data_IF_212875506264
#
_entry.id   IF_212875506264
#
_cell.length_a   1.000
_cell.length_b   1.000
_cell.length_c   1.000
_cell.angle_alpha   90.00
_cell.angle_beta   90.00
_cell.angle_gamma   90.00
#
_symmetry.space_group_name_H-M   'P 1'
#
loop_
_entity.id
_entity.type
_entity.pdbx_description
1 polymer ?
#
# COMPACT_ATOMS: atom_id res chain seq x y z
N UNK A 1 -17.83 22.17 17.83
CA UNK A 1 -17.23 23.06 17.08
C UNK A 1 -16.05 22.28 16.63
N UNK A 2 -15.45 23.26 15.34
CA UNK A 2 -14.82 22.93 14.72
C UNK A 2 -13.58 24.02 14.62
N UNK A 3 -12.06 23.33 15.15
CA UNK A 3 -11.37 24.45 15.59
C UNK A 3 -10.38 23.94 14.57
N UNK A 4 -9.44 25.19 13.41
CA UNK A 4 -8.40 24.99 12.83
C UNK A 4 -7.13 25.35 13.74
N UNK A 5 -6.10 24.60 14.06
CA UNK A 5 -4.95 25.02 14.67
C UNK A 5 -3.52 25.78 13.37
N UNK A 6 -3.65 27.09 13.71
CA UNK A 6 -2.61 27.71 12.46
C UNK A 6 -1.18 26.40 12.40
N UNK A 7 -1.00 26.38 11.02
CA UNK A 7 0.54 25.86 11.47
C UNK A 7 1.71 26.01 11.79
N UNK A 8 2.47 25.21 11.95
CA UNK A 8 3.58 24.96 12.91
C UNK A 8 4.63 24.91 12.79
N UNK A 9 5.85 25.46 12.56
CA UNK A 9 7.40 24.99 12.18
C UNK A 9 7.60 23.87 12.84
N UNK A 10 8.03 22.79 12.92
CA UNK A 10 8.82 22.08 13.99
C UNK A 10 9.79 21.06 13.58
N UNK A 11 10.72 20.51 14.11
CA UNK A 11 12.04 19.88 13.44
C UNK A 11 11.43 18.59 14.25
N UNK A 12 11.50 17.63 13.69
CA UNK A 12 11.28 16.04 14.53
C UNK A 12 12.18 15.31 14.72
N UNK A 13 12.31 14.38 15.51
CA UNK A 13 13.59 14.03 16.07
C UNK A 13 14.54 13.54 15.51
N UNK A 14 14.08 13.27 13.92
CA UNK A 14 15.13 12.92 12.93
C UNK A 14 15.36 14.35 12.22
N UNK A 15 16.04 15.29 13.07
CA UNK A 15 15.90 16.85 12.47
C UNK A 15 15.69 16.97 11.34
N UNK A 16 14.76 16.72 10.59
CA UNK A 16 13.83 16.96 9.36
C UNK A 16 12.38 18.20 9.63
N UNK A 17 12.54 19.15 9.11
CA UNK A 17 12.05 20.14 9.54
C UNK A 17 10.38 20.44 8.81
N UNK A 18 9.35 20.13 9.09
CA UNK A 18 8.58 19.97 8.69
C UNK A 18 7.36 21.67 9.59
N UNK A 19 6.26 21.84 8.36
CA UNK A 19 5.07 22.62 8.61
C UNK A 19 4.01 21.81 9.18
N UNK A 20 3.16 21.44 9.89
CA UNK A 20 2.05 20.84 10.07
C UNK A 20 1.28 21.86 10.47
N UNK A 21 -0.24 21.42 10.42
CA UNK A 21 -1.26 21.81 10.55
C UNK A 21 -2.25 20.65 11.25
N UNK A 22 -3.31 20.80 11.68
CA UNK A 22 -4.31 20.15 12.52
C UNK A 22 -5.93 20.75 13.01
N UNK A 23 -6.64 20.23 12.72
CA UNK A 23 -7.86 20.42 13.46
C UNK A 23 -8.62 19.91 14.54
N UNK A 24 -8.89 20.60 15.51
CA UNK A 24 -9.91 20.01 16.72
C UNK A 24 -10.95 20.01 16.79
N UNK A 25 -11.52 19.16 16.95
CA UNK A 25 -13.32 18.61 17.23
C UNK A 25 -13.64 18.70 18.50
N UNK A 26 -14.12 19.71 19.04
CA UNK A 26 -14.46 19.81 20.50
C UNK A 26 -15.98 20.46 20.51
N UNK A 27 -16.73 19.78 22.38
CA UNK A 27 -17.62 20.14 22.56
C UNK A 27 -17.74 20.47 23.95
N UNK A 28 -18.36 22.26 24.27
CA UNK A 28 -18.65 22.28 25.65
C UNK A 28 -19.53 21.80 26.51
N UNK A 29 -18.91 20.82 27.62
CA UNK A 29 -20.24 19.84 28.41
C UNK A 29 -20.25 20.57 29.82
N UNK A 30 -19.49 21.83 30.41
CA UNK A 30 -19.83 22.59 31.22
C UNK A 30 -19.78 23.93 30.84
N UNK A 31 -20.61 24.68 30.59
CA UNK A 31 -20.83 25.78 30.16
C UNK A 31 -20.71 26.80 31.03
N UNK A 32 -20.83 26.16 31.95
CA UNK A 32 -19.99 27.50 33.93
C UNK A 32 -18.77 27.47 33.75
N UNK A 33 -18.18 26.37 33.85
CA UNK A 33 -16.37 26.23 33.72
C UNK A 33 -15.90 26.79 32.60
N UNK A 34 -16.58 26.84 31.34
CA UNK A 34 -15.96 27.14 30.01
C UNK A 34 -16.27 29.00 30.45
N UNK A 35 -17.08 29.67 31.04
CA UNK A 35 -16.86 31.18 31.22
C UNK A 35 -16.27 31.45 32.38
N UNK A 36 -16.18 31.11 33.51
CA UNK A 36 -15.47 31.49 34.77
C UNK A 36 -13.96 30.32 34.99
N UNK A 37 -13.60 29.67 34.05
CA UNK A 37 -12.09 29.04 34.30
C UNK A 37 -11.35 29.94 33.28
N UNK A 38 -11.94 30.56 32.60
CA UNK A 38 -10.74 30.93 31.18
C UNK A 38 -11.57 31.83 30.66
N UNK A 39 -11.11 33.51 29.79
CA UNK A 39 -11.77 33.96 29.26
C UNK A 39 -11.87 34.07 27.95
N UNK A 40 -11.20 33.39 27.42
CA UNK A 40 -11.77 32.96 26.16
C UNK A 40 -11.20 31.16 25.33
N UNK A 41 -11.94 30.41 25.82
CA UNK A 41 -11.66 29.50 26.01
C UNK A 41 -11.30 28.50 24.11
N UNK A 42 -11.72 28.99 23.13
CA UNK A 42 -11.49 28.84 21.95
C UNK A 42 -9.50 29.14 21.87
N UNK A 43 -9.37 30.41 22.04
CA UNK A 43 -8.13 31.02 22.43
C UNK A 43 -7.42 29.90 23.10
N UNK A 44 -7.53 29.56 24.35
CA UNK A 44 -7.13 29.17 24.75
C UNK A 44 -6.27 27.90 24.24
N UNK A 45 -7.62 26.49 24.33
CA UNK A 45 -7.65 25.40 23.43
C UNK A 45 -6.33 25.65 21.79
N UNK A 46 -6.75 26.58 21.48
CA UNK A 46 -5.82 26.84 20.15
C UNK A 46 -4.26 26.81 20.80
N UNK A 47 -4.02 26.95 21.64
CA UNK A 47 -2.77 27.28 22.47
C UNK A 47 -2.08 25.84 23.21
N UNK A 48 -2.88 25.41 23.72
CA UNK A 48 -2.65 24.14 23.98
C UNK A 48 -2.40 23.26 23.01
N UNK A 49 -3.29 23.36 22.00
CA UNK A 49 -3.14 22.24 21.13
C UNK A 49 -1.89 22.67 20.25
N UNK A 50 -1.20 23.69 19.85
CA UNK A 50 -0.38 24.29 19.08
C UNK A 50 0.93 24.00 19.93
N UNK A 51 0.87 23.96 21.11
CA UNK A 51 2.21 23.56 22.60
C UNK A 51 2.37 22.36 22.17
N UNK A 52 1.08 21.42 22.35
CA UNK A 52 1.10 19.92 22.16
C UNK A 52 1.09 19.29 20.79
N UNK A 53 1.20 19.83 19.77
CA UNK A 53 1.34 19.77 18.26
C UNK A 53 3.33 19.57 18.56
N UNK A 54 3.25 21.15 18.92
CA UNK A 54 4.96 20.89 19.14
C UNK A 54 6.02 20.19 19.72
N UNK A 55 5.10 19.31 21.13
CA UNK A 55 6.00 18.65 22.03
C UNK A 55 5.81 17.18 21.12
N UNK A 56 4.64 16.71 20.78
CA UNK A 56 4.29 15.77 20.36
C UNK A 56 5.30 15.21 19.13
N UNK A 57 4.94 15.96 17.59
CA UNK A 57 5.35 15.88 16.54
C UNK A 57 6.80 16.03 16.57
N UNK A 58 7.92 17.09 17.89
CA UNK A 58 9.00 17.35 17.94
C UNK A 58 9.65 16.21 18.67
N UNK A 59 9.02 15.19 19.52
CA UNK A 59 9.62 13.75 19.94
C UNK A 59 9.39 12.68 18.85
N UNK A 60 8.53 12.66 17.74
CA UNK A 60 7.84 11.91 16.96
C UNK A 60 8.94 11.62 15.70
N UNK A 61 9.41 10.32 14.88
CA UNK A 61 9.66 10.37 14.21
C UNK A 61 9.03 10.85 12.73
N UNK A 62 10.06 10.99 11.44
CA UNK A 62 9.09 11.70 10.39
C UNK A 62 8.10 10.64 9.67
N UNK A 63 8.58 9.21 9.57
CA UNK A 63 7.91 7.93 9.47
C UNK A 63 6.50 8.06 10.54
N UNK A 64 6.67 7.96 11.46
CA UNK A 64 5.50 8.04 12.18
C UNK A 64 4.32 8.71 12.01
N UNK A 65 4.93 10.44 11.69
CA UNK A 65 3.92 11.34 11.25
C UNK A 65 3.41 10.96 9.82
N UNK A 66 3.76 10.27 8.76
CA UNK A 66 2.90 9.81 7.78
C UNK A 66 2.60 8.66 7.90
N UNK A 67 2.86 7.55 8.35
CA UNK A 67 2.80 6.38 8.17
C UNK A 67 1.60 5.55 9.77
N UNK A 68 2.04 6.19 10.78
CA UNK A 68 0.91 6.20 12.02
C UNK A 68 0.31 7.29 12.72
N UNK A 69 -0.62 8.11 11.58
CA UNK A 69 -1.60 8.95 11.76
C UNK A 69 -2.48 8.53 12.85
N UNK A 70 -3.13 7.23 12.89
CA UNK A 70 -4.03 7.12 14.15
C UNK A 70 -3.98 7.10 15.35
N UNK A 71 -2.08 6.79 15.33
CA UNK A 71 -1.60 6.73 16.80
C UNK A 71 -1.29 7.95 17.54
N UNK A 72 -1.06 8.54 16.41
CA UNK A 72 -0.39 10.47 16.61
C UNK A 72 -1.75 10.89 17.21
N UNK A 73 -2.40 10.67 16.22
CA UNK A 73 -4.38 11.58 16.69
C UNK A 73 -4.86 11.40 17.95
N UNK A 74 -4.64 9.70 18.86
CA UNK A 74 -4.75 9.08 19.73
C UNK A 74 -4.21 10.15 20.47
N UNK A 75 -3.24 9.97 20.36
CA UNK A 75 -2.32 10.45 21.45
C UNK A 75 -2.51 12.23 21.60
N UNK A 76 -2.06 12.93 20.66
CA UNK A 76 -2.67 14.19 20.24
C UNK A 76 -4.00 14.59 21.21
N UNK A 77 -5.17 13.50 20.91
CA UNK A 77 -6.59 14.05 21.24
C UNK A 77 -6.43 13.55 23.22
N UNK A 78 -5.67 12.69 23.78
CA UNK A 78 -5.50 12.35 25.08
C UNK A 78 -4.95 13.24 25.78
N UNK A 79 -3.67 13.93 25.09
CA UNK A 79 -3.22 14.78 25.87
C UNK A 79 -3.90 16.53 25.72
N UNK A 80 -4.74 16.14 24.81
CA UNK A 80 -5.19 17.86 25.01
C UNK A 80 -6.68 18.20 25.52
N UNK A 81 -7.28 16.85 25.19
CA UNK A 81 -8.50 16.60 26.61
C UNK A 81 -8.34 17.00 27.77
N UNK A 82 -6.90 16.11 28.16
CA UNK A 82 -6.92 16.12 29.57
C UNK A 82 -6.14 17.47 29.70
N UNK A 83 -6.02 18.56 29.51
CA UNK A 83 -5.49 19.67 29.63
C UNK A 83 -6.83 20.31 29.27
N UNK A 84 -7.81 20.39 28.73
CA UNK A 84 -9.09 21.44 28.18
C UNK A 84 -10.03 21.07 29.34
N UNK A 85 -9.92 20.03 30.04
CA UNK A 85 -10.95 19.39 30.89
C UNK A 85 -11.65 19.92 31.94
N UNK A 86 -10.57 20.96 32.53
CA UNK A 86 -10.94 22.09 33.60
C UNK A 86 -11.76 23.16 33.54
N UNK A 87 -11.51 23.57 31.50
CA UNK A 87 -12.46 24.86 31.87
C UNK A 87 -13.46 24.12 30.57
N UNK A 88 -13.96 23.07 31.35
CA UNK A 88 -15.49 22.05 30.57
C UNK A 88 -15.72 21.83 29.70
N UNK A 89 -14.27 21.57 28.42
CA UNK A 89 -14.65 21.27 27.12
C UNK A 89 -13.97 19.33 26.79
N UNK A 90 -14.96 18.84 26.20
CA UNK A 90 -14.09 17.98 26.00
C UNK A 90 -13.74 17.61 24.51
N UNK A 91 -12.77 17.29 24.06
CA UNK A 91 -12.30 17.04 23.17
C UNK A 91 -12.78 15.33 22.43
N UNK A 92 -13.24 15.96 21.30
CA UNK A 92 -14.11 14.39 20.49
C UNK A 92 -12.84 13.82 19.52
N UNK A 93 -12.03 14.52 18.73
CA UNK A 93 -11.04 13.83 17.82
C UNK A 93 -9.94 15.47 17.42
N UNK A 94 -9.10 15.03 17.00
CA UNK A 94 -7.55 15.67 16.16
C UNK A 94 -7.40 14.99 15.67
N UNK A 95 -7.01 15.66 14.78
CA UNK A 95 -6.86 15.32 13.35
C UNK A 95 -5.77 16.29 12.72
N UNK A 96 -4.45 15.45 12.06
CA UNK A 96 -3.60 16.39 11.30
C UNK A 96 -3.99 16.48 9.93
N UNK A 97 -4.20 17.85 9.86
CA UNK A 97 -4.30 17.57 8.04
C UNK A 97 -3.21 17.18 7.43
N UNK A 98 -2.13 18.39 7.02
CA UNK A 98 -1.30 18.73 6.53
C UNK A 98 0.67 18.66 6.71
N UNK A 99 1.10 17.71 6.41
CA UNK A 99 2.53 17.88 6.79
C UNK A 99 3.53 18.37 5.37
N UNK A 100 3.58 19.54 5.36
CA UNK A 100 4.23 20.07 4.57
C UNK A 100 5.82 20.07 4.69
N UNK A 101 6.38 19.02 3.65
CA UNK A 101 8.18 18.64 3.66
C UNK A 101 8.55 19.95 3.13
N UNK A 102 9.91 20.18 3.27
CA UNK A 102 11.02 20.74 2.45
C UNK A 102 10.76 19.79 0.51
N UNK A 103 10.87 20.46 -0.50
CA UNK A 103 11.00 19.70 -1.50
C UNK A 103 11.96 19.00 -2.10
N UNK A 104 13.14 19.02 -1.57
CA UNK A 104 14.25 18.14 -1.54
C UNK A 104 14.41 16.56 -0.65
N UNK A 105 13.85 17.19 -0.05
CA UNK A 105 13.15 15.76 1.05
C UNK A 105 12.40 15.02 0.37
N UNK A 106 11.10 15.69 -0.06
CA UNK A 106 9.75 15.10 -0.49
C UNK A 106 10.55 14.19 -2.18
N UNK A 107 11.37 15.16 -2.80
CA UNK A 107 12.25 13.95 -3.68
C UNK A 107 12.60 13.17 -3.86
N UNK A 108 13.52 13.15 -2.47
CA UNK A 108 14.44 12.02 -2.33
C UNK A 108 13.52 10.83 -1.57
N UNK A 109 12.25 10.69 -0.66
CA UNK A 109 11.81 9.77 -0.09
C UNK A 109 10.85 9.02 -1.32
N UNK A 110 10.09 10.17 -2.21
CA UNK A 110 9.65 9.32 -3.61
C UNK A 110 10.87 8.32 -4.30
N UNK A 111 12.02 8.75 -4.23
CA UNK A 111 12.59 8.35 -5.26
C UNK A 111 13.37 7.09 -5.17
N UNK A 112 13.30 7.03 -3.15
CA UNK A 112 13.46 5.53 -2.12
C UNK A 112 12.21 4.94 -2.62
N UNK A 113 10.93 5.07 -2.05
CA UNK A 113 9.77 4.87 -2.25
C UNK A 113 9.77 4.06 -3.67
N UNK A 114 9.87 4.55 -5.02
CA UNK A 114 9.85 4.46 -6.35
C UNK A 114 11.05 3.08 -6.47
N UNK A 115 12.12 2.93 -6.00
CA UNK A 115 13.39 1.91 -5.90
C UNK A 115 13.16 0.89 -5.03
N UNK A 116 12.16 1.12 -3.99
CA UNK A 116 12.25 -0.13 -3.01
C UNK A 116 10.79 -0.78 -3.30
N UNK A 117 9.56 -0.21 -4.30
CA UNK A 117 8.55 -0.52 -5.13
C UNK A 117 8.51 -1.20 -6.28
N UNK A 118 10.08 -0.85 -6.91
CA UNK A 118 10.50 -1.49 -8.02
C UNK A 118 11.22 -2.97 -8.02
N UNK A 119 11.71 -2.56 -6.50
CA UNK A 119 12.71 -3.89 -6.16
C UNK A 119 11.24 -5.29 -5.50
N UNK A 120 10.60 -4.27 -4.80
CA UNK A 120 9.35 -5.77 -4.45
C UNK A 120 8.40 -6.44 -5.42
N UNK A 121 8.21 -5.28 -6.60
CA UNK A 121 7.64 -5.78 -7.70
C UNK A 121 8.39 -7.01 -8.42
N UNK A 122 9.65 -6.83 -8.49
CA UNK A 122 10.87 -7.85 -8.98
C UNK A 122 10.83 -9.37 -8.58
N UNK A 123 10.74 -8.84 -7.03
CA UNK A 123 10.51 -10.14 -6.33
C UNK A 123 9.05 -10.86 -6.08
N UNK A 124 8.04 -9.97 -6.33
CA UNK A 124 6.79 -10.52 -6.72
C UNK A 124 6.65 -11.57 -7.92
N UNK A 125 7.32 -10.45 -8.65
CA UNK A 125 7.39 -11.06 -10.52
C UNK A 125 8.00 -12.86 -10.73
N UNK A 126 9.08 -12.91 -9.74
CA UNK A 126 9.73 -14.16 -9.95
C UNK A 126 9.29 -14.88 -9.00
N UNK A 127 8.48 -14.47 -8.13
CA UNK A 127 8.23 -15.46 -7.02
C UNK A 127 6.94 -16.56 -7.92
N UNK A 128 6.47 -15.60 -8.34
CA UNK A 128 4.96 -15.76 -9.26
C UNK A 128 5.43 -16.55 -10.39
N UNK A 129 6.65 -16.36 -11.21
CA UNK A 129 7.09 -16.86 -12.50
C UNK A 129 7.53 -18.52 -11.64
N UNK A 130 8.07 -18.30 -10.50
CA UNK A 130 8.46 -19.64 -9.91
C UNK A 130 7.22 -20.60 -9.45
N UNK A 131 6.56 -19.98 -8.77
CA UNK A 131 5.29 -20.73 -8.21
C UNK A 131 4.75 -21.57 -9.75
N UNK A 132 4.07 -20.58 -10.58
CA UNK A 132 3.84 -21.04 -11.87
C UNK A 132 4.29 -22.43 -12.67
N UNK A 133 5.84 -22.35 -12.91
CA UNK A 133 6.60 -22.86 -12.98
C UNK A 133 6.50 -24.12 -12.45
N UNK A 134 6.83 -24.27 -11.43
CA UNK A 134 6.35 -25.55 -10.42
C UNK A 134 5.19 -26.23 -10.64
N UNK A 135 3.77 -25.37 -11.03
CA UNK A 135 2.63 -26.25 -10.90
C UNK A 135 2.43 -26.76 -12.24
N UNK A 136 3.41 -26.14 -13.43
CA UNK A 136 3.09 -26.64 -14.44
C UNK A 136 3.93 -27.80 -14.93
N UNK A 137 5.19 -27.53 -13.97
CA UNK A 137 6.11 -29.21 -14.00
C UNK A 137 5.33 -30.06 -13.01
N UNK A 138 4.78 -30.04 -12.62
CA UNK A 138 3.38 -31.33 -11.58
C UNK A 138 2.65 -31.20 -12.77
N UNK A 139 1.61 -30.55 -13.01
CA UNK A 139 0.67 -30.89 -14.33
C UNK A 139 1.19 -31.96 -14.92
N UNK A 140 2.31 -31.42 -15.42
CA UNK A 140 3.11 -32.28 -16.66
C UNK A 140 3.58 -33.76 -16.00
N UNK A 141 4.23 -33.40 -15.10
CA UNK A 141 4.40 -35.20 -14.29
C UNK A 141 3.01 -35.89 -14.71
N UNK A 142 1.78 -35.62 -13.75
CA UNK A 142 0.66 -36.30 -13.82
C UNK A 142 0.24 -36.13 -15.17
N UNK A 143 -0.10 -35.67 -16.42
CA UNK A 143 -0.32 -36.06 -17.95
C UNK A 143 0.74 -37.13 -18.26
N UNK A 144 1.72 -36.87 -18.11
CA UNK A 144 2.49 -37.94 -18.39
C UNK A 144 2.43 -39.43 -17.99
N UNK A 145 2.12 -39.21 -17.18
CA UNK A 145 1.79 -40.28 -16.10
C UNK A 145 0.32 -41.34 -16.73
N UNK A 146 -0.38 -40.82 -17.73
CA UNK A 146 -1.22 -41.13 -18.48
C UNK A 146 -1.06 -41.39 -19.66
N UNK A 147 -1.08 -41.95 -20.64
CA UNK A 147 -0.96 -41.51 -21.91
C UNK A 147 -2.23 -41.33 -22.14
N UNK A 148 -3.96 -41.11 -22.09
CA UNK A 148 -5.32 -40.75 -22.62
C UNK A 148 -5.40 -39.22 -21.55
N UNK A 149 -4.12 -39.00 -20.83
CA UNK A 149 -4.59 -37.26 -20.13
C UNK A 149 -4.17 -36.41 -21.50
N UNK A 150 -2.74 -36.86 -21.87
CA UNK A 150 -1.95 -36.55 -23.02
C UNK A 150 -2.73 -35.91 -24.75
N UNK A 151 -3.82 -37.24 -24.85
CA UNK A 151 -4.69 -37.32 -26.03
C UNK A 151 -5.93 -36.40 -25.23
N UNK A 152 -6.85 -35.90 -24.18
CA UNK A 152 -7.59 -35.20 -23.49
C UNK A 152 -7.13 -33.90 -23.82
N UNK A 153 -5.77 -33.46 -23.86
CA UNK A 153 -5.44 -31.97 -23.74
C UNK A 153 -4.98 -31.90 -25.15
N UNK A 154 -4.98 -32.71 -25.97
CA UNK A 154 -4.52 -32.42 -27.23
C UNK A 154 -6.27 -32.00 -28.37
N UNK A 155 -7.13 -32.94 -27.50
CA UNK A 155 -8.52 -32.50 -28.32
C UNK A 155 -8.93 -31.41 -27.68
N UNK A 156 -8.66 -30.58 -26.07
CA UNK A 156 -9.11 -29.78 -25.74
C UNK A 156 -7.91 -28.25 -25.99
N UNK A 157 -7.16 -28.63 -26.74
CA UNK A 157 -5.96 -27.28 -27.27
C UNK A 157 -6.87 -27.33 -29.12
N UNK A 158 -7.04 -28.27 -29.74
CA UNK A 158 -7.75 -28.26 -30.93
C UNK A 158 -9.24 -27.54 -30.84
N UNK A 159 -10.21 -27.78 -29.60
CA UNK A 159 -11.07 -27.13 -29.62
C UNK A 159 -10.68 -25.34 -29.03
N UNK A 160 -9.93 -24.76 -28.06
CA UNK A 160 -9.32 -23.59 -27.70
C UNK A 160 -9.04 -22.88 -29.27
N UNK A 161 -8.37 -23.52 -30.76
CA UNK A 161 -7.64 -23.41 -31.65
C UNK A 161 -9.08 -22.70 -31.98
N UNK A 162 -9.89 -24.07 -32.50
CA UNK A 162 -11.06 -23.83 -33.47
C UNK A 162 -12.10 -22.68 -33.30
N UNK A 163 -11.92 -22.26 -31.45
CA UNK A 163 -13.00 -20.99 -30.79
C UNK A 163 -12.39 -19.63 -31.05
N UNK A 164 -10.94 -19.60 -31.55
CA UNK A 164 -9.72 -18.16 -31.86
C UNK A 164 -9.69 -18.51 -33.13
N UNK A 165 -11.22 -17.75 -34.18
CA UNK A 165 -10.99 -17.61 -36.04
C UNK A 165 -9.45 -16.60 -36.36
N UNK A 166 -8.48 -17.74 -36.01
CA UNK A 166 -7.62 -17.57 -36.88
C UNK A 166 -7.57 -18.64 -38.13
N UNK A 167 -7.00 -17.92 -39.30
CA UNK A 167 -7.03 -18.88 -40.25
C UNK A 167 -5.78 -19.89 -40.82
N UNK A 168 -4.94 -19.91 -40.09
CA UNK A 168 -3.48 -20.30 -39.74
C UNK A 168 -3.36 -21.87 -39.34
N UNK A 169 -3.54 -22.92 -39.54
CA UNK A 169 -3.98 -24.10 -38.25
C UNK A 169 -2.20 -24.35 -38.77
N UNK A 170 -1.49 -24.60 -37.90
CA UNK A 170 -0.41 -25.05 -38.10
C UNK A 170 -0.26 -26.99 -36.67
N UNK A 171 -0.27 -27.08 -37.51
CA UNK A 171 -0.36 -28.97 -36.98
C UNK A 171 0.77 -29.28 -36.57
N UNK A 172 0.68 -29.68 -35.47
CA UNK A 172 2.22 -30.29 -34.86
C UNK A 172 1.77 -31.88 -35.29
N UNK A 173 2.36 -32.70 -36.30
CA UNK A 173 2.21 -33.96 -36.50
C UNK A 173 3.50 -34.55 -35.95
N UNK A 174 2.56 -35.62 -34.89
CA UNK A 174 4.02 -36.27 -33.75
C UNK A 174 4.84 -37.20 -34.92
N UNK A 175 6.05 -37.13 -34.44
CA UNK A 175 7.06 -37.59 -35.18
C UNK A 175 6.83 -39.43 -35.69
N UNK A 176 6.24 -39.99 -34.16
CA UNK A 176 5.69 -40.82 -34.57
C UNK A 176 4.79 -42.02 -35.44
N UNK A 177 4.15 -41.10 -36.32
CA UNK A 177 3.39 -41.09 -37.43
C UNK A 177 4.23 -40.95 -38.66
N UNK A 178 5.40 -40.04 -38.68
CA UNK A 178 6.39 -39.73 -39.79
C UNK A 178 7.31 -40.66 -39.94
N UNK A 179 7.91 -41.49 -38.48
CA UNK A 179 8.95 -42.20 -38.73
C UNK A 179 8.56 -43.36 -40.03
N UNK A 180 7.52 -44.45 -39.93
CA UNK A 180 6.72 -45.01 -41.21
C UNK A 180 7.70 -44.66 -42.76
N UNK A 181 7.42 -43.42 -42.39
CA UNK A 181 7.51 -42.44 -44.33
C UNK A 181 8.69 -41.80 -43.90
N UNK A 182 9.56 -41.57 -43.35
CA UNK A 182 10.78 -41.37 -43.48
C UNK A 182 11.44 -42.43 -43.44
N UNK A 183 11.31 -43.84 -42.98
CA UNK A 183 11.91 -44.94 -43.29
C UNK A 183 11.75 -45.71 -44.47
N UNK A 184 10.62 -45.32 -45.10
CA UNK A 184 10.64 -45.74 -46.58
C UNK A 184 11.43 -45.10 -47.16
N UNK A 185 11.58 -43.90 -47.17
CA UNK A 185 12.09 -42.78 -47.93
C UNK A 185 13.30 -43.27 -48.00
N UNK A 186 14.07 -43.50 -46.79
CA UNK A 186 15.54 -43.64 -46.82
C UNK A 186 15.89 -45.47 -47.31
N UNK A 187 14.72 -45.91 -47.65
CA UNK A 187 14.97 -47.44 -48.25
C UNK A 187 14.73 -47.67 -49.58
N UNK A 188 14.36 -46.59 -50.19
CA UNK A 188 14.63 -46.24 -52.10
C UNK A 188 16.04 -45.79 -52.31
N UNK A 189 17.08 -45.26 -51.76
CA UNK A 189 17.67 -44.47 -51.64
C UNK A 189 19.38 -45.42 -51.88
N UNK A 190 18.75 -46.65 -51.32
CA UNK A 190 20.32 -47.35 -51.08
C UNK A 190 19.47 -48.62 -52.75
#
# INVERSE_FOLDING_TARGET
>A
VTMDVPSQDIITRDNISVKVNAVVYYRVVDPAKAITEVEDFNYATSQISQTTLRSVLGQSQLDDLLAKRDELNAELQTIIDEQTEPWGIKVATVEVKNVDLPLEMQRAIAKQAEAERERRAKIIHAEGEFQASQKLADAAAIIGSQPAALQLRFLQTLTEVATEKNSTIIFPVPIDILEPFVKKLKKETE
#
